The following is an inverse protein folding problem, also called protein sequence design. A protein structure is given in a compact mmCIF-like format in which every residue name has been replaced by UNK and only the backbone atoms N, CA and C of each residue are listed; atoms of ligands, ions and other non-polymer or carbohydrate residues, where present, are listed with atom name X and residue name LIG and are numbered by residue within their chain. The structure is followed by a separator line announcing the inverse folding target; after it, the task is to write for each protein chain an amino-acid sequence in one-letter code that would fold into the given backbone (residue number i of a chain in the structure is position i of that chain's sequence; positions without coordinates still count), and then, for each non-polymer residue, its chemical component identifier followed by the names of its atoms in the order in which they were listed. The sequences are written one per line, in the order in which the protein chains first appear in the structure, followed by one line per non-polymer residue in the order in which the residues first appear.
data_IF_112522471705
#
_entry.id   IF_112522471705
#
_cell.length_a   1.000
_cell.length_b   1.000
_cell.length_c   1.000
_cell.angle_alpha   90.00
_cell.angle_beta   90.00
_cell.angle_gamma   90.00
#
_symmetry.space_group_name_H-M   'P 1'
#
loop_
_entity.id
_entity.type
_entity.pdbx_description
1 polymer ?
#
# COMPACT_ATOMS: atom_id res chain seq x y z
N UNK A 1 8.02 -4.38 -8.52
CA UNK A 1 6.74 -4.39 -8.11
C UNK A 1 5.75 -5.10 -8.75
N UNK A 2 5.11 -6.22 -8.11
CA UNK A 2 4.03 -7.05 -8.69
C UNK A 2 2.59 -6.72 -8.19
N UNK A 3 1.88 -6.14 -9.25
CA UNK A 3 0.57 -5.80 -9.21
C UNK A 3 -0.10 -6.82 -8.34
N UNK A 4 -1.30 -6.52 -7.63
CA UNK A 4 -1.69 -7.03 -6.21
C UNK A 4 -0.87 -7.76 -4.97
N UNK A 5 0.32 -6.79 -4.55
CA UNK A 5 0.75 -7.41 -3.28
C UNK A 5 0.40 -6.27 -2.67
N UNK A 6 -0.22 -6.14 -1.39
CA UNK A 6 0.33 -5.62 -0.28
C UNK A 6 1.03 -4.41 -0.08
N UNK A 7 1.16 -3.11 -0.01
CA UNK A 7 2.11 -2.09 -0.06
C UNK A 7 2.98 -2.44 1.43
N UNK A 8 4.22 -2.47 0.95
CA UNK A 8 5.14 -2.72 2.13
C UNK A 8 5.35 -0.93 2.87
N UNK A 9 6.18 -1.27 4.01
CA UNK A 9 5.98 -0.16 4.60
C UNK A 9 7.69 -0.25 3.94
N UNK A 10 7.95 1.31 4.41
CA UNK A 10 8.90 2.05 4.19
C UNK A 10 10.08 1.13 4.37
N UNK A 11 10.45 1.09 5.98
CA UNK A 11 11.45 0.22 7.11
C UNK A 11 11.70 -1.18 6.74
N UNK A 12 10.63 -2.10 5.71
CA UNK A 12 10.74 -3.02 5.51
C UNK A 12 11.68 -2.65 4.12
N UNK A 13 10.78 -2.08 3.29
CA UNK A 13 11.27 -2.24 1.46
C UNK A 13 13.08 -0.92 1.46
N UNK A 14 13.52 -0.10 2.35
CA UNK A 14 14.24 0.88 2.39
C UNK A 14 14.89 0.65 3.70
N UNK A 15 15.61 -0.12 4.25
CA UNK A 15 15.83 0.16 6.00
C UNK A 15 17.35 1.07 5.99
N UNK A 16 17.86 1.11 4.53
CA UNK A 16 18.90 2.26 5.15
C UNK A 16 18.37 3.45 4.63
N UNK A 17 17.51 3.93 4.22
CA UNK A 17 16.69 5.12 4.55
C UNK A 17 16.20 4.98 5.73
N UNK A 18 15.59 4.25 5.93
CA UNK A 18 14.74 4.24 7.39
C UNK A 18 15.61 4.75 8.62
N UNK A 19 16.56 4.33 8.55
CA UNK A 19 17.54 4.29 9.80
C UNK A 19 18.80 5.55 9.28
N UNK A 20 18.44 6.21 8.15
CA UNK A 20 19.17 7.19 7.90
C UNK A 20 18.96 8.37 8.67
N UNK A 21 19.52 9.25 9.48
CA UNK A 21 19.61 10.30 10.52
C UNK A 21 19.11 11.55 9.74
N UNK A 22 19.27 11.46 8.90
CA UNK A 22 18.89 12.66 7.75
C UNK A 22 17.45 12.83 7.85
N UNK A 23 17.32 11.38 6.71
CA UNK A 23 15.70 11.35 6.57
C UNK A 23 14.93 10.80 7.33
N UNK A 24 15.77 10.28 8.87
CA UNK A 24 14.09 10.40 10.23
C UNK A 24 14.23 11.64 10.30
N UNK A 25 14.88 12.77 10.39
CA UNK A 25 14.84 14.02 10.91
C UNK A 25 13.97 14.93 9.94
N UNK A 26 14.04 14.63 8.70
CA UNK A 26 13.05 15.05 7.69
C UNK A 26 11.51 15.15 7.88
N UNK A 27 11.44 13.16 7.88
CA UNK A 27 9.89 12.53 8.23
C UNK A 27 9.20 13.49 10.03
N UNK A 28 9.95 13.12 10.70
CA UNK A 28 9.14 13.59 11.92
C UNK A 28 9.39 14.85 12.01
N UNK A 29 9.47 16.20 11.16
CA UNK A 29 9.94 17.43 11.32
C UNK A 29 8.77 17.79 10.46
N UNK A 30 8.15 16.77 9.33
CA UNK A 30 7.03 17.35 8.41
C UNK A 30 8.54 17.91 7.41
N UNK A 31 9.76 17.63 7.33
CA UNK A 31 10.57 18.62 6.42
C UNK A 31 10.33 18.46 5.09
N UNK A 32 9.48 17.54 4.50
CA UNK A 32 9.16 16.74 3.01
C UNK A 32 8.88 18.39 2.15
N UNK A 33 9.40 18.97 1.21
CA UNK A 33 8.73 19.77 0.57
C UNK A 33 8.22 18.70 -1.13
N UNK A 34 8.77 17.99 -1.14
CA UNK A 34 8.26 17.10 -2.69
C UNK A 34 9.43 16.12 -2.91
N UNK A 35 8.79 15.31 -3.62
CA UNK A 35 9.22 13.85 -3.80
C UNK A 35 8.85 13.35 -4.78
N UNK A 36 10.18 13.06 -5.83
CA UNK A 36 9.65 12.09 -7.38
C UNK A 36 10.75 11.66 -7.71
N UNK A 37 10.47 10.72 -8.94
CA UNK A 37 11.30 9.60 -9.38
C UNK A 37 12.09 10.14 -10.45
N UNK A 38 13.49 10.15 -10.72
CA UNK A 38 14.62 9.89 -11.95
C UNK A 38 15.08 9.23 -12.69
N UNK A 39 14.91 8.87 -13.70
CA UNK A 39 15.57 8.02 -14.33
C UNK A 39 16.85 8.55 -14.90
N UNK A 40 18.30 8.01 -14.24
CA UNK A 40 19.52 8.47 -14.60
C UNK A 40 20.07 7.27 -15.78
N UNK A 41 21.14 7.70 -15.83
CA UNK A 41 21.75 7.19 -16.88
C UNK A 41 22.23 5.27 -16.59
N UNK A 42 22.34 5.28 -15.24
CA UNK A 42 22.61 3.78 -14.72
C UNK A 42 21.54 3.04 -13.73
N UNK A 43 20.64 4.03 -13.16
CA UNK A 43 20.11 3.75 -12.19
C UNK A 43 18.54 4.61 -12.44
N UNK A 44 17.76 4.27 -11.79
CA UNK A 44 16.19 5.19 -11.35
C UNK A 44 16.62 5.34 -9.63
N UNK A 45 16.17 6.97 -9.16
CA UNK A 45 16.00 7.23 -7.99
C UNK A 45 14.90 8.07 -7.60
N UNK A 46 14.52 7.58 -6.46
CA UNK A 46 13.82 8.41 -5.57
C UNK A 46 14.23 9.76 -4.61
N UNK A 47 13.91 10.77 -5.25
CA UNK A 47 14.49 12.24 -4.45
C UNK A 47 13.46 12.64 -3.39
N UNK A 48 13.68 12.45 -2.40
CA UNK A 48 12.76 13.72 -1.50
C UNK A 48 13.52 14.68 -1.49
N UNK A 49 13.21 15.68 -1.74
CA UNK A 49 14.06 16.90 -1.48
C UNK A 49 12.70 17.80 -0.36
N UNK A 50 13.84 18.71 0.35
CA UNK A 50 13.63 19.76 1.72
C UNK A 50 13.80 21.38 0.44
N UNK A 51 13.58 22.42 1.24
CA UNK A 51 13.56 23.45 1.03
C UNK A 51 15.10 24.09 1.46
N UNK A 52 15.84 24.69 0.92
CA UNK A 52 16.91 25.23 1.38
C UNK A 52 16.75 26.00 2.57
N UNK A 53 15.95 26.55 2.44
CA UNK A 53 15.47 27.66 3.79
C UNK A 53 15.76 27.06 5.04
N UNK A 54 14.92 25.69 4.81
CA UNK A 54 15.28 25.05 6.20
C UNK A 54 16.22 24.36 6.85
N UNK A 55 17.31 24.85 6.08
CA UNK A 55 18.78 24.25 6.46
C UNK A 55 18.63 22.67 6.40
N UNK A 56 18.07 22.14 6.22
CA UNK A 56 18.21 20.45 6.22
C UNK A 56 18.43 20.00 4.71
N UNK A 57 19.19 19.21 4.67
CA UNK A 57 19.39 18.73 3.41
C UNK A 57 18.14 17.40 2.88
N UNK A 58 18.05 17.18 1.48
CA UNK A 58 16.83 16.33 1.10
C UNK A 58 17.66 14.78 1.64
N UNK A 59 17.07 13.31 1.46
CA UNK A 59 17.73 12.32 0.98
C UNK A 59 17.13 11.55 -0.61
N UNK A 60 17.99 11.09 -1.56
CA UNK A 60 18.30 10.18 -2.20
C UNK A 60 18.11 9.07 -2.26
N UNK A 61 17.30 7.56 -3.06
CA UNK A 61 17.73 6.69 -3.03
C UNK A 61 17.49 6.04 -4.31
N UNK A 62 18.49 5.06 -4.55
CA UNK A 62 18.35 3.73 -5.80
C UNK A 62 17.50 3.26 -5.54
N UNK A 63 16.18 3.03 -6.48
CA UNK A 63 15.33 2.08 -6.07
C UNK A 63 15.54 0.54 -6.14
N UNK A 64 16.71 -0.19 -7.17
CA UNK A 64 17.07 -1.23 -7.26
C UNK A 64 17.52 -1.49 -6.28
N UNK A 65 18.57 -0.75 -5.66
CA UNK A 65 20.09 -1.24 -4.47
C UNK A 65 19.39 -0.87 -3.25
N UNK A 66 18.66 0.15 -2.98
CA UNK A 66 18.11 0.71 -1.97
C UNK A 66 19.67 1.29 -1.16
N UNK A 67 20.55 1.87 -1.89
CA UNK A 67 21.60 2.31 -1.71
C UNK A 67 21.21 4.14 -1.49
N UNK A 68 21.73 4.63 -0.19
CA UNK A 68 21.78 6.30 -0.70
C UNK A 68 22.43 7.06 -1.62
N UNK A 69 22.20 8.25 -2.30
CA UNK A 69 22.76 8.97 -3.05
C UNK A 69 22.53 10.25 -2.61
N UNK A 70 23.71 10.89 -2.98
CA UNK A 70 23.80 12.60 -2.75
C UNK A 70 22.28 13.26 -2.63
N UNK A 71 22.08 13.94 -1.55
CA UNK A 71 20.56 14.86 -1.61
C UNK A 71 20.38 16.05 -2.10
N UNK A 72 19.15 16.27 -2.30
CA UNK A 72 18.84 17.72 -2.86
C UNK A 72 18.09 18.72 -2.14
N UNK A 73 18.64 19.68 -2.62
CA UNK A 73 17.53 21.39 -1.62
C UNK A 73 16.76 21.93 -2.53
N UNK A 74 15.27 22.42 -3.21
CA UNK A 74 15.22 23.09 -3.58
C UNK A 74 15.02 24.73 -2.88
N UNK A 75 15.97 25.57 -3.43
CA UNK A 75 16.59 26.65 -3.65
C UNK A 75 15.13 27.78 -3.58
N UNK A 76 14.63 27.52 -4.66
CA UNK A 76 12.96 28.29 -4.78
C UNK A 76 11.98 29.07 -3.44
N UNK A 77 11.29 29.68 -3.45
CA UNK A 77 10.47 30.22 -2.75
C UNK A 77 9.08 29.54 -2.94
N UNK A 78 8.85 29.41 -4.49
CA UNK A 78 7.56 28.98 -5.13
C UNK A 78 6.80 27.51 -4.08
N UNK A 79 6.02 27.17 -4.28
CA UNK A 79 5.59 25.75 -3.84
C UNK A 79 5.29 25.19 -4.80
N UNK A 80 5.91 23.88 -5.18
CA UNK A 80 6.45 23.10 -6.36
C UNK A 80 5.85 21.85 -6.34
N UNK A 81 4.92 21.11 -6.80
CA UNK A 81 4.92 19.73 -6.66
C UNK A 81 5.88 19.07 -8.31
N UNK A 82 6.62 18.02 -7.81
CA UNK A 82 7.86 17.67 -8.72
C UNK A 82 6.95 16.34 -9.38
N UNK A 83 6.73 16.02 -10.59
CA UNK A 83 6.08 14.54 -11.11
C UNK A 83 6.96 13.92 -11.60
N UNK A 84 7.12 12.60 -11.48
CA UNK A 84 8.11 11.95 -12.36
C UNK A 84 7.91 11.82 -13.36
N UNK A 85 8.65 11.21 -14.12
CA UNK A 85 8.60 11.04 -15.56
C UNK A 85 9.39 10.21 -16.34
N UNK A 86 9.02 9.41 -17.45
CA UNK A 86 9.55 8.28 -18.13
C UNK A 86 10.87 8.85 -19.04
N UNK A 87 11.16 10.21 -19.04
CA UNK A 87 11.94 10.41 -19.93
C UNK A 87 13.42 10.41 -18.61
N UNK A 88 14.34 10.30 -18.83
CA UNK A 88 15.91 10.27 -18.51
C UNK A 88 16.20 11.77 -18.17
N UNK A 89 16.38 12.04 -17.00
CA UNK A 89 17.14 13.20 -16.42
C UNK A 89 16.22 14.38 -16.46
N UNK A 90 14.79 14.10 -16.85
CA UNK A 90 13.86 15.10 -17.09
C UNK A 90 12.32 14.51 -16.16
N UNK A 91 11.65 16.24 -15.84
CA UNK A 91 10.62 15.62 -15.01
C UNK A 91 9.57 16.70 -15.50
N UNK A 92 8.54 16.65 -14.65
CA UNK A 92 7.48 18.09 -15.26
C UNK A 92 7.60 18.69 -13.48
N UNK A 93 6.90 19.96 -13.66
CA UNK A 93 6.85 20.75 -12.03
C UNK A 93 5.24 21.32 -12.28
N UNK A 94 5.00 21.24 -11.06
CA UNK A 94 3.74 21.85 -10.70
C UNK A 94 3.74 23.13 -10.05
N UNK A 95 2.65 24.32 -10.43
CA UNK A 95 2.77 25.00 -9.10
C UNK A 95 1.44 25.96 -9.26
N UNK A 96 1.13 26.52 -8.10
CA UNK A 96 0.18 27.32 -8.45
C UNK A 96 -0.10 29.08 -8.52
N UNK A 97 0.21 29.55 -9.64
CA UNK A 97 0.35 30.73 -9.99
C UNK A 97 -0.71 31.54 -10.15
N UNK A 98 -0.84 32.70 -10.25
CA UNK A 98 -1.87 34.05 -10.07
C UNK A 98 -3.11 33.94 -10.81
N UNK A 99 -3.23 32.49 -11.69
CA UNK A 99 -3.95 32.10 -12.84
C UNK A 99 -4.38 30.86 -12.51
N UNK A 100 -4.40 30.05 -11.53
CA UNK A 100 -4.81 29.29 -11.32
C UNK A 100 -3.34 27.56 -11.79
N UNK A 101 -4.02 26.35 -11.96
CA UNK A 101 -2.48 25.68 -11.62
C UNK A 101 -1.17 25.98 -12.91
N UNK A 102 -0.37 25.89 -12.94
CA UNK A 102 0.15 25.92 -13.96
C UNK A 102 1.35 24.87 -14.07
N UNK A 103 2.55 24.45 -15.35
CA UNK A 103 3.34 23.15 -15.74
C UNK A 103 3.94 23.56 -16.17
N UNK A 104 5.53 23.00 -16.13
CA UNK A 104 6.88 23.17 -16.86
C UNK A 104 7.25 21.64 -16.76
N UNK A 105 8.36 22.11 -17.54
CA UNK A 105 8.66 20.78 -17.83
C UNK A 105 10.70 20.55 -17.34
N UNK A 106 10.77 20.22 -16.41
CA UNK A 106 12.21 20.61 -15.56
C UNK A 106 13.15 19.45 -16.14
N UNK A 107 14.73 19.52 -16.29
CA UNK A 107 15.66 18.70 -16.46
C UNK A 107 16.95 19.24 -15.73
N UNK A 108 17.82 17.63 -15.49
CA UNK A 108 19.14 17.83 -14.90
C UNK A 108 19.52 18.38 -15.49
N UNK A 109 20.61 18.91 -15.86
CA UNK A 109 21.75 19.47 -16.51
C UNK A 109 22.96 18.74 -15.85
N UNK A 110 23.22 17.92 -16.62
CA UNK A 110 24.45 16.85 -16.40
C UNK A 110 24.03 15.65 -17.13
N UNK A 111 25.50 14.62 -17.07
CA UNK A 111 25.62 13.64 -17.34
C UNK A 111 24.31 12.36 -16.44
N UNK A 112 24.87 12.40 -15.18
CA UNK A 112 23.97 12.07 -14.16
C UNK A 112 24.13 12.95 -13.03
N UNK A 113 22.89 12.41 -12.39
CA UNK A 113 22.19 13.06 -10.87
C UNK A 113 23.28 13.42 -9.65
N UNK A 114 24.21 13.14 -10.19
CA UNK A 114 25.59 13.20 -8.99
C UNK A 114 26.62 13.83 -9.88
N UNK A 115 26.99 14.13 -10.92
CA UNK A 115 27.45 15.07 -11.42
C UNK A 115 27.40 16.34 -11.70
N UNK A 116 27.72 17.29 -10.28
CA UNK A 116 27.28 18.62 -10.08
C UNK A 116 25.84 19.04 -10.49
N UNK A 117 24.96 18.11 -11.09
CA UNK A 117 23.82 18.10 -11.99
C UNK A 117 23.06 19.76 -10.93
N UNK A 118 22.77 20.15 -11.83
CA UNK A 118 21.89 21.58 -11.84
C UNK A 118 20.23 21.26 -12.64
N UNK A 119 19.28 21.35 -11.30
CA UNK A 119 18.25 21.88 -11.60
C UNK A 119 17.10 22.58 -12.34
N UNK A 120 16.75 22.81 -13.84
CA UNK A 120 16.63 24.12 -14.03
C UNK A 120 14.76 23.56 -14.88
N UNK A 121 14.50 24.33 -14.94
CA UNK A 121 13.21 24.90 -15.85
C UNK A 121 13.49 24.59 -17.71
N UNK A 122 13.33 23.83 -18.51
CA UNK A 122 13.42 23.46 -19.77
C UNK A 122 12.70 24.58 -20.52
N UNK A 123 11.25 24.89 -19.86
CA UNK A 123 10.04 25.56 -20.66
C UNK A 123 9.51 26.82 -19.75
N UNK A 124 9.25 28.27 -20.36
CA UNK A 124 8.41 28.71 -20.16
C UNK A 124 7.09 27.59 -18.79
N UNK A 125 6.61 28.47 -17.93
CA UNK A 125 5.00 28.05 -17.29
C UNK A 125 3.95 28.30 -18.09
N UNK A 126 2.99 27.31 -18.51
CA UNK A 126 2.02 27.03 -18.99
C UNK A 126 0.90 26.99 -18.18
N UNK A 127 0.24 27.97 -18.15
CA UNK A 127 -1.37 27.35 -17.25
C UNK A 127 -2.11 25.92 -17.71
N UNK A 128 -2.83 25.58 -17.15
CA UNK A 128 -3.59 24.25 -17.18
C UNK A 128 -5.35 25.14 -17.23
N UNK A 129 -6.08 24.59 -18.78
CA UNK A 129 -7.13 25.58 -18.78
C UNK A 129 -7.93 24.64 -19.22
N UNK A 130 -9.44 24.88 -18.90
CA UNK A 130 -10.78 24.39 -19.73
C UNK A 130 -11.03 25.23 -20.51
N UNK A 131 -11.84 24.39 -21.30
CA UNK A 131 -12.58 24.85 -22.22
C UNK A 131 -13.67 25.88 -21.83
N UNK A 132 -14.37 25.05 -21.03
CA UNK A 132 -15.58 26.04 -20.07
C UNK A 132 -15.54 26.31 -18.83
N UNK A 133 -16.30 27.34 -18.12
CA UNK A 133 -16.22 27.36 -16.91
C UNK A 133 -16.66 26.09 -16.28
N UNK A 134 -15.93 26.14 -14.72
CA UNK A 134 -16.02 25.37 -14.03
C UNK A 134 -16.29 25.63 -12.60
N UNK A 135 -17.68 25.21 -12.14
CA UNK A 135 -17.55 25.39 -10.47
C UNK A 135 -16.63 25.09 -9.72
N UNK A 136 -16.78 25.65 -8.73
CA UNK A 136 -15.34 25.07 -7.39
C UNK A 136 -15.89 23.50 -7.34
N UNK A 137 -16.94 22.83 -7.45
CA UNK A 137 -17.03 21.47 -7.29
C UNK A 137 -16.92 20.88 -8.56
N UNK A 138 -16.90 21.44 -9.72
CA UNK A 138 -17.33 20.22 -11.00
C UNK A 138 -15.56 20.06 -11.26
N UNK A 139 -15.42 19.43 -12.04
CA UNK A 139 -14.62 18.61 -12.78
C UNK A 139 -14.76 19.01 -14.34
N UNK A 140 -14.14 19.59 -15.06
CA UNK A 140 -13.40 19.74 -16.50
C UNK A 140 -13.64 18.83 -17.04
N UNK A 141 -14.43 18.26 -17.97
CA UNK A 141 -14.17 17.35 -19.05
C UNK A 141 -12.99 17.30 -19.98
N UNK A 142 -12.54 18.34 -20.18
CA UNK A 142 -11.24 18.79 -20.63
C UNK A 142 -10.09 19.45 -20.85
N UNK A 143 -8.44 19.05 -20.91
CA UNK A 143 -8.13 20.16 -20.48
C UNK A 143 -7.24 20.63 -21.56
N UNK A 144 -7.34 21.49 -21.47
CA UNK A 144 -6.02 23.00 -22.36
C UNK A 144 -5.03 23.08 -22.10
N UNK A 145 -3.56 23.03 -22.34
CA UNK A 145 -2.55 23.85 -22.10
C UNK A 145 -2.11 25.10 -22.74
N UNK A 146 -2.12 26.23 -21.90
CA UNK A 146 -1.60 27.75 -22.56
C UNK A 146 -0.88 28.41 -22.12
N UNK A 147 -0.39 29.74 -22.35
CA UNK A 147 0.13 30.50 -21.97
C UNK A 147 -0.72 31.32 -21.24
N UNK A 148 -2.08 31.86 -21.61
CA UNK A 148 -3.36 32.18 -20.88
C UNK A 148 -4.37 31.53 -20.91
N UNK A 149 -4.94 31.89 -19.66
CA UNK A 149 -6.48 30.94 -19.18
C UNK A 149 -7.18 31.50 -19.29
N UNK A 150 -8.17 31.53 -20.53
CA UNK A 150 -10.06 32.43 -20.04
C UNK A 150 -10.65 31.75 -18.81
N UNK A 151 -10.39 30.08 -18.16
CA UNK A 151 -11.34 29.47 -17.50
C UNK A 151 -9.89 28.21 -16.94
N UNK A 152 -9.46 28.85 -16.05
CA UNK A 152 -8.55 28.32 -14.80
C UNK A 152 -8.96 26.93 -14.21
N UNK A 153 -7.78 26.07 -14.42
CA UNK A 153 -8.00 24.45 -13.25
C UNK A 153 -7.28 25.32 -12.07
N UNK A 154 -7.83 24.77 -10.85
CA UNK A 154 -7.02 25.06 -10.00
C UNK A 154 -7.13 23.82 -8.88
N UNK A 155 -6.69 22.71 -9.48
CA UNK A 155 -6.95 21.28 -8.90
C UNK A 155 -5.57 21.38 -7.50
N UNK A 156 -5.55 20.97 -6.63
CA UNK A 156 -5.17 21.24 -5.36
C UNK A 156 -4.56 19.98 -5.87
N UNK A 157 -3.35 19.48 -6.65
CA UNK A 157 -2.42 18.40 -6.42
C UNK A 157 -0.97 18.12 -5.86
N UNK A 158 -1.17 16.50 -4.84
CA UNK A 158 -0.22 16.40 -3.98
C UNK A 158 0.81 15.45 -4.59
N UNK A 159 0.40 14.93 -6.02
CA UNK A 159 2.03 14.32 -6.12
C UNK A 159 1.32 13.88 -7.49
N UNK A 160 2.55 13.26 -8.50
CA UNK A 160 1.90 12.55 -10.14
C UNK A 160 3.28 12.38 -10.48
N UNK A 161 2.93 11.38 -11.97
CA UNK A 161 3.56 10.93 -12.70
C UNK A 161 3.30 11.27 -14.35
N UNK A 162 4.09 11.56 -15.29
CA UNK A 162 3.84 11.32 -16.71
C UNK A 162 4.18 10.14 -17.04
N UNK A 163 4.24 8.78 -17.65
CA UNK A 163 4.36 7.65 -18.12
C UNK A 163 4.50 7.81 -19.49
N UNK A 164 5.09 8.95 -20.17
CA UNK A 164 5.04 9.17 -21.98
C UNK A 164 3.98 8.90 -22.63
N UNK A 165 2.65 8.85 -21.95
CA UNK A 165 1.34 9.07 -22.86
C UNK A 165 0.48 9.68 -22.44
N UNK A 166 0.31 10.16 -20.49
CA UNK A 166 -1.25 10.47 -20.35
C UNK A 166 0.07 10.94 -18.79
N UNK A 167 -0.79 12.30 -18.48
CA UNK A 167 -0.24 12.95 -16.92
C UNK A 167 -1.34 12.07 -16.14
N UNK A 168 -1.04 11.83 -14.71
CA UNK A 168 -1.65 10.94 -14.30
C UNK A 168 -1.46 12.14 -12.41
N UNK A 169 -2.46 12.98 -12.03
CA UNK A 169 -2.04 14.02 -11.02
C UNK A 169 -3.15 13.81 -9.82
N UNK A 170 -2.59 13.55 -8.91
CA UNK A 170 -3.22 12.89 -7.17
C UNK A 170 -3.47 14.06 -7.17
N UNK A 171 -5.19 14.37 -6.88
CA UNK A 171 -5.56 15.23 -5.73
C UNK A 171 -6.13 14.76 -4.60
N UNK A 172 -6.49 14.99 -3.72
CA UNK A 172 -7.41 14.63 -2.85
C UNK A 172 -8.36 13.96 -2.89
N UNK A 173 -9.05 14.08 -3.68
CA UNK A 173 -10.55 13.01 -4.24
C UNK A 173 -10.19 12.43 -5.17
N UNK A 174 -9.61 12.55 -6.10
CA UNK A 174 -9.77 12.03 -8.05
C UNK A 174 -8.18 12.25 -8.16
N UNK A 175 -7.84 10.94 -8.76
CA UNK A 175 -6.74 11.17 -10.16
C UNK A 175 -7.07 11.90 -11.16
N UNK A 176 -6.51 12.59 -11.31
CA UNK A 176 -6.68 13.47 -12.87
C UNK A 176 -6.04 12.96 -13.75
N UNK A 177 -6.20 12.61 -15.20
CA UNK A 177 -5.87 11.88 -16.15
C UNK A 177 -6.48 12.15 -17.09
N UNK A 178 -4.62 12.37 -18.28
CA UNK A 178 -5.10 13.38 -18.95
C UNK A 178 -4.01 12.84 -20.40
N UNK A 179 -3.82 12.98 -21.57
CA UNK A 179 -2.75 13.44 -22.79
C UNK A 179 -1.68 14.41 -22.26
N UNK A 180 -1.06 13.91 -22.69
CA UNK A 180 0.64 14.58 -22.48
C UNK A 180 0.90 15.24 -23.51
N UNK A 181 0.19 15.10 -25.02
CA UNK A 181 0.39 15.77 -25.97
C UNK A 181 -0.07 16.99 -25.50
N UNK A 182 -1.00 17.12 -25.11
CA UNK A 182 -1.55 19.04 -24.68
C UNK A 182 -0.33 19.83 -23.91
N UNK A 183 0.67 19.12 -23.77
CA UNK A 183 2.29 19.74 -23.28
C UNK A 183 2.93 20.06 -24.57
N UNK A 184 2.73 18.95 -25.11
CA UNK A 184 4.36 19.24 -26.07
C UNK A 184 3.45 19.58 -27.70
N UNK A 185 2.18 20.08 -27.60
CA UNK A 185 0.81 20.65 -28.55
C UNK A 185 0.27 21.87 -28.07
N UNK A 186 0.93 22.65 -27.43
CA UNK A 186 -0.13 23.47 -27.24
C UNK A 186 -1.28 24.26 -27.56
N UNK A 187 -2.61 24.57 -26.61
CA UNK A 187 -3.87 24.93 -27.28
C UNK A 187 -4.97 23.61 -27.86
N UNK A 188 -3.96 22.35 -27.82
CA UNK A 188 -4.62 21.30 -28.37
C UNK A 188 -5.61 20.97 -26.96
N UNK A 189 -7.10 20.65 -27.20
CA UNK A 189 -7.97 20.08 -26.08
C UNK A 189 -7.39 18.70 -26.07
N UNK A 190 -7.84 18.21 -25.27
CA UNK A 190 -7.93 16.84 -24.67
C UNK A 190 -8.66 16.25 -23.79
N UNK A 191 -9.08 15.30 -23.87
CA UNK A 191 -10.51 14.63 -22.44
C UNK A 191 -9.56 14.69 -21.48
N UNK A 192 -10.28 15.08 -19.79
CA UNK A 192 -9.85 14.86 -18.83
C UNK A 192 -10.62 13.39 -18.21
N UNK A 193 -10.04 12.57 -17.69
CA UNK A 193 -10.51 11.32 -16.84
C UNK A 193 -10.82 11.77 -15.27
N UNK A 194 -11.47 11.63 -14.25
CA UNK A 194 -11.35 11.55 -13.08
C UNK A 194 -11.69 10.25 -12.23
N UNK A 195 -10.77 9.30 -11.72
CA UNK A 195 -11.00 8.44 -10.86
C UNK A 195 -10.75 8.88 -9.64
N UNK A 196 -11.53 7.87 -8.90
CA UNK A 196 -11.76 7.77 -7.34
C UNK A 196 -10.38 6.82 -6.95
N UNK A 197 -9.39 6.85 -5.99
CA UNK A 197 -8.24 6.01 -5.83
C UNK A 197 -9.05 4.37 -5.94
N UNK A 198 -9.97 4.52 -5.22
CA UNK A 198 -10.50 2.98 -5.11
C UNK A 198 -10.84 2.66 -6.85
N UNK A 199 -11.24 3.14 -7.67
CA UNK A 199 -11.39 2.93 -9.17
C UNK A 199 -9.89 2.71 -10.03
N UNK A 200 -9.14 3.42 -9.61
CA UNK A 200 -7.70 3.78 -9.96
C UNK A 200 -6.79 2.29 -9.41
N UNK A 201 -6.62 2.40 -8.33
CA UNK A 201 -5.85 0.79 -7.44
C UNK A 201 -7.27 -0.36 -8.32
N UNK A 202 -7.36 -0.71 -8.83
CA UNK A 202 -8.26 -2.02 -8.61
C UNK A 202 -7.33 -2.92 -7.79
N UNK A 203 -7.08 -3.30 -6.95
CA UNK A 203 -6.43 -4.82 -6.13
C UNK A 203 -7.28 -6.10 -6.60
N UNK A 204 -7.25 -6.81 -7.35
CA UNK A 204 -7.94 -8.04 -7.40
C UNK A 204 -7.47 -8.53 -6.35
N UNK A 205 -8.66 -8.78 -5.54
CA UNK A 205 -8.38 -10.07 -4.24
C UNK A 205 -8.06 -10.85 -4.99
N UNK A 206 -7.21 -11.51 -3.91
CA UNK A 206 -6.92 -12.86 -3.80
C UNK A 206 -7.99 -13.81 -3.79
N UNK A 207 -8.53 -14.14 -4.75
CA UNK A 207 -9.90 -14.68 -5.39
C UNK A 207 -9.59 -16.23 -4.49
N UNK A 208 -8.57 -16.35 -5.05
CA UNK A 208 -8.01 -18.10 -5.10
C UNK A 208 -8.06 -18.90 -3.55
N UNK A 209 -7.72 -17.76 -2.59
CA UNK A 209 -7.57 -18.28 -1.34
C UNK A 209 -8.94 -18.30 -1.03
N UNK A 210 -9.62 -17.14 -1.11
CA UNK A 210 -11.49 -17.23 -0.70
C UNK A 210 -12.05 -18.87 -1.02
N UNK A 211 -11.89 -18.78 -2.85
CA UNK A 211 -12.06 -20.03 -2.96
C UNK A 211 -11.58 -21.60 -2.89
N UNK A 212 -10.43 -21.28 -2.34
CA UNK A 212 -9.75 -22.94 -1.73
C UNK A 212 -10.50 -23.11 -0.58
N UNK A 213 -10.69 -21.74 0.41
CA UNK A 213 -11.38 -21.78 1.75
C UNK A 213 -12.33 -22.32 1.48
N UNK A 214 -13.34 -22.24 0.40
CA UNK A 214 -14.93 -22.59 0.31
C UNK A 214 -14.71 -24.26 0.05
N UNK A 215 -14.14 -24.33 -1.00
CA UNK A 215 -14.10 -25.52 -1.44
C UNK A 215 -13.41 -26.64 -0.36
N UNK A 216 -12.54 -26.68 -0.04
CA UNK A 216 -12.19 -27.64 1.82
C UNK A 216 -12.88 -27.06 2.42
N UNK A 217 -13.90 -26.31 2.81
CA UNK A 217 -14.74 -26.41 3.74
C UNK A 217 -16.07 -27.36 3.22
N UNK A 218 -16.49 -27.13 1.85
CA UNK A 218 -17.39 -27.86 1.58
C UNK A 218 -17.45 -29.50 0.94
N UNK A 219 -15.77 -29.62 1.30
CA UNK A 219 -15.27 -30.78 1.05
C UNK A 219 -14.91 -31.80 2.96
N UNK A 220 -14.67 -30.67 3.35
CA UNK A 220 -14.93 -31.03 4.68
C UNK A 220 -16.39 -31.54 5.53
N UNK A 221 -17.14 -30.67 5.19
CA UNK A 221 -18.80 -30.93 5.18
C UNK A 221 -19.57 -32.21 4.43
N UNK A 222 -18.73 -32.55 3.36
CA UNK A 222 -19.24 -33.91 2.65
C UNK A 222 -18.98 -35.21 3.30
N UNK A 223 -17.85 -34.72 3.98
CA UNK A 223 -16.65 -36.21 4.43
C UNK A 223 -17.42 -36.37 5.90
N UNK A 224 -18.26 -35.18 6.84
CA UNK A 224 -18.65 -35.23 8.06
C UNK A 224 -19.86 -36.36 7.87
N UNK A 225 -20.64 -35.17 6.44
CA UNK A 225 -22.09 -36.25 6.33
C UNK A 225 -21.78 -37.32 5.91
N UNK A 226 -20.83 -38.33 5.10
CA UNK A 226 -20.47 -39.28 5.18
C UNK A 226 -20.59 -40.27 6.34
N UNK A 227 -19.50 -39.64 6.73
CA UNK A 227 -19.10 -40.67 8.10
C UNK A 227 -20.11 -40.42 9.36
N UNK A 228 -20.98 -39.47 9.55
CA UNK A 228 -22.13 -39.79 10.35
C UNK A 228 -23.38 -40.45 9.42
N UNK A 229 -23.49 -40.56 8.36
CA UNK A 229 -24.22 -41.63 7.18
C UNK A 229 -23.57 -43.04 7.51
N UNK A 230 -22.46 -43.59 7.73
CA UNK A 230 -21.73 -44.62 7.83
C UNK A 230 -22.12 -44.88 9.80
N UNK A 231 -21.75 -44.14 10.44
CA UNK A 231 -22.50 -44.54 11.84
C UNK A 231 -23.71 -44.53 11.78
N UNK A 232 -24.47 -44.24 11.49
CA UNK A 232 -26.00 -44.27 11.59
C UNK A 232 -26.76 -45.74 10.54
N UNK A 233 -25.92 -46.07 9.57
CA UNK A 233 -25.97 -47.33 9.15
C UNK A 233 -25.70 -48.22 9.98
N UNK A 234 -24.33 -48.12 10.81
CA UNK A 234 -23.92 -49.24 11.76
C UNK A 234 -24.57 -49.57 12.43
N UNK A 235 -24.80 -48.03 13.51
CA UNK A 235 -26.06 -48.31 14.38
C UNK A 235 -27.36 -48.84 14.18
N UNK A 236 -27.94 -48.76 12.98
CA UNK A 236 -29.05 -49.68 12.63
C UNK A 236 -28.76 -50.85 12.65
N UNK A 237 -27.97 -51.40 12.02
CA UNK A 237 -27.00 -52.73 11.63
C UNK A 237 -26.93 -54.06 13.12
N UNK A 238 -26.73 -53.13 13.85
CA UNK A 238 -26.36 -53.48 15.10
C UNK A 238 -27.48 -54.04 16.20
N UNK A 239 -28.63 -53.16 16.02
CA UNK A 239 -29.25 -53.35 16.24
C UNK A 239 -30.36 -53.98 15.90
N UNK A 240 -30.38 -54.87 14.46
CA UNK A 240 -31.04 -56.27 14.10
C UNK A 240 -30.39 -57.71 14.22
N UNK A 241 -29.19 -57.78 15.10
CA UNK A 241 -28.72 -58.88 15.10
C UNK A 241 -28.47 -59.38 16.50
N UNK A 242 -29.59 -58.64 17.50
CA UNK A 242 -29.48 -58.27 18.94
C UNK A 242 -31.20 -59.37 18.95
N UNK A 243 -31.98 -60.28 17.93
CA UNK A 243 -33.23 -60.18 17.94
C UNK A 243 -33.54 -61.55 17.80
N UNK A 244 -32.70 -62.29 17.56
CA UNK A 244 -32.90 -64.14 17.45
C UNK A 244 -31.74 -65.33 19.08
N UNK A 245 -32.45 -65.38 20.05
CA UNK A 245 -32.11 -66.40 20.79
C UNK A 245 -32.72 -67.48 20.59
N UNK A 246 -32.25 -69.20 20.48
CA UNK A 246 -33.35 -69.73 21.14
C UNK A 246 -32.26 -70.72 22.43
N UNK A 247 -32.35 -70.69 24.06
CA UNK A 247 -32.45 -71.51 24.44
C UNK A 247 -31.76 -72.69 24.85
N UNK A 248 -31.12 -73.39 25.35
CA UNK A 248 -30.66 -74.25 26.50
C UNK A 248 -29.63 -75.53 25.95
N UNK A 249 -28.93 -75.77 26.32
CA UNK A 249 -28.98 -76.71 27.84
C UNK A 249 -27.78 -76.92 28.48
N UNK A 250 -27.26 -76.40 29.55
CA UNK A 250 -26.76 -77.86 30.36
C UNK A 250 -25.25 -78.38 30.42
N UNK A 251 -24.15 -78.43 30.71
CA UNK A 251 -23.36 -79.28 31.64
C UNK A 251 -22.19 -78.70 31.87
N UNK A 252 -21.87 -78.56 33.45
CA UNK A 252 -20.52 -78.72 34.24
C UNK A 252 -19.56 -79.67 33.45
N UNK A 253 -18.19 -79.07 33.68
CA UNK A 253 -17.34 -79.89 34.15
C UNK A 253 -15.87 -79.45 33.94
N UNK A 254 -15.50 -79.32 35.41
CA UNK A 254 -14.05 -78.94 36.02
C UNK A 254 -12.80 -78.73 35.19
N UNK A 255 -12.07 -77.98 36.11
CA UNK A 255 -10.52 -78.48 36.93
C UNK A 255 -9.15 -77.77 35.91
N UNK A 256 -8.77 -76.69 36.44
CA UNK A 256 -7.35 -77.39 36.95
C UNK A 256 -6.12 -76.23 36.56
N UNK A 257 -6.00 -75.48 37.32
CA UNK A 257 -4.47 -74.68 37.64
C UNK A 257 -3.53 -74.35 35.88
N UNK A 258 -2.51 -73.21 36.68
CA UNK A 258 -1.80 -72.92 37.77
C UNK A 258 -1.16 -71.39 37.87
N UNK A 259 -1.33 -70.87 39.11
CA UNK A 259 0.13 -70.42 39.76
C UNK A 259 1.12 -70.30 38.71
N UNK A 260 1.87 -69.16 39.07
CA UNK A 260 2.14 -68.33 40.20
C UNK A 260 3.06 -66.87 40.11
N UNK A 261 2.64 -66.06 41.06
CA UNK A 261 3.73 -64.95 41.20
C UNK A 261 5.30 -64.06 40.79
N UNK A 262 5.06 -63.09 40.75
CA UNK A 262 5.97 -62.51 41.20
C UNK A 262 5.81 -61.15 41.62
N UNK A 263 6.03 -60.62 43.19
CA UNK A 263 6.73 -59.18 43.53
C UNK A 263 8.02 -58.51 42.95
N UNK A 264 7.77 -57.40 42.44
CA UNK A 264 8.71 -56.69 42.66
C UNK A 264 8.88 -55.15 42.82
N UNK A 265 8.97 -54.13 43.51
CA UNK A 265 8.87 -52.80 43.58
C UNK A 265 10.67 -52.12 42.78
N UNK A 266 9.80 -50.76 42.77
CA UNK A 266 11.21 -49.78 42.61
C UNK A 266 11.17 -48.70 41.54
N UNK A 267 11.44 -47.70 41.93
CA UNK A 267 12.47 -46.38 41.60
C UNK A 267 11.89 -45.28 40.69
N UNK A 268 11.06 -44.12 41.28
CA UNK A 268 11.39 -42.81 40.74
C UNK A 268 11.81 -42.82 39.52
N UNK A 269 11.94 -41.61 38.81
CA UNK A 269 12.34 -40.32 37.98
C UNK A 269 11.34 -39.27 37.34
N UNK A 270 11.32 -38.33 37.75
CA UNK A 270 10.63 -37.18 37.29
C UNK A 270 11.72 -37.08 35.82
N UNK A 271 10.91 -36.20 35.32
CA UNK A 271 10.79 -34.43 35.34
C UNK A 271 9.92 -34.29 34.09
N UNK A 272 9.14 -32.93 34.69
CA UNK A 272 8.64 -31.58 34.30
C UNK A 272 8.04 -31.66 32.74
N UNK A 273 7.36 -30.51 32.55
CA UNK A 273 6.46 -29.72 31.81
C UNK A 273 5.46 -29.96 30.84
N UNK A 274 4.49 -29.49 31.34
CA UNK A 274 3.86 -28.51 30.29
C UNK A 274 2.16 -27.92 30.57
N UNK A 275 2.33 -26.62 30.71
CA UNK A 275 1.29 -25.81 29.24
C UNK A 275 -0.32 -25.83 30.47
N UNK A 276 -1.21 -24.89 30.17
CA UNK A 276 -2.97 -24.70 30.19
C UNK A 276 -2.72 -23.72 31.47
N UNK A 277 -3.37 -22.60 31.30
CA UNK A 277 -4.14 -21.73 30.42
C UNK A 277 -5.02 -21.12 30.75
N UNK A 278 -5.33 -20.29 30.63
CA UNK A 278 -6.85 -19.53 31.30
C UNK A 278 -6.80 -18.00 31.00
N UNK A 279 -6.85 -17.01 30.06
CA UNK A 279 -8.17 -16.56 29.94
C UNK A 279 -8.93 -15.29 30.43
N UNK A 280 -8.90 -14.33 29.14
CA UNK A 280 -10.10 -13.36 29.54
C UNK A 280 -9.94 -12.05 30.62
N UNK A 281 -9.96 -10.73 30.35
CA UNK A 281 -11.08 -9.49 30.45
C UNK A 281 -10.32 -8.42 29.53
N UNK A 282 -11.07 -8.17 28.24
CA UNK A 282 -12.29 -7.47 28.29
C UNK A 282 -12.13 -5.70 28.21
N UNK A 283 -12.00 -4.76 27.44
CA UNK A 283 -12.62 -3.75 27.47
C UNK A 283 -12.33 -2.14 28.44
N UNK A 284 -11.74 -1.49 27.87
CA UNK A 284 -12.42 0.01 27.90
C UNK A 284 -11.93 1.00 26.64
N UNK A 285 -12.89 1.75 26.19
CA UNK A 285 -13.13 2.91 25.29
C UNK A 285 -13.07 4.56 26.13
N UNK A 286 -11.81 5.36 26.02
CA UNK A 286 -12.13 7.07 25.64
C UNK A 286 -11.47 7.18 24.56
N UNK A 287 -11.50 8.10 23.99
CA UNK A 287 -12.79 8.99 23.70
C UNK A 287 -12.08 10.30 24.44
N UNK A 288 -10.79 10.94 24.34
CA UNK A 288 -10.87 12.56 24.31
C UNK A 288 -10.54 13.14 23.04
N UNK A 289 -11.74 14.38 22.69
CA UNK A 289 -11.42 15.58 22.33
C UNK A 289 -10.54 16.91 22.67
N UNK A 290 -9.92 17.33 21.91
CA UNK A 290 -9.76 19.05 22.35
C UNK A 290 -9.90 19.38 20.94
N UNK A 291 -10.59 20.67 21.65
CA UNK A 291 -10.71 21.48 20.33
C UNK A 291 -9.78 22.47 20.70
N UNK A 292 -9.61 23.86 19.45
CA UNK A 292 -8.45 24.14 19.27
C UNK A 292 -8.57 25.74 19.95
N UNK A 293 -7.96 26.43 20.66
CA UNK A 293 -8.26 27.81 20.88
C UNK A 293 -7.54 29.06 19.51
N UNK A 294 -8.00 30.21 19.69
CA UNK A 294 -7.51 31.15 18.78
C UNK A 294 -6.36 32.44 19.16
N UNK A 295 -5.75 33.10 17.73
CA UNK A 295 -5.21 34.02 17.70
C UNK A 295 -4.75 35.17 18.74
N UNK A 296 -3.41 35.72 19.11
CA UNK A 296 -3.36 36.95 19.41
C UNK A 296 -2.12 36.91 17.91
N UNK A 297 -1.21 38.02 17.43
CA UNK A 297 -1.58 39.40 17.09
C UNK A 297 -0.14 40.59 17.51
N UNK A 298 0.26 41.31 17.22
CA UNK A 298 1.14 42.07 17.19
C UNK A 298 2.46 42.15 17.32
N UNK A 299 3.49 42.90 16.91
CA UNK A 299 3.77 43.96 15.97
C UNK A 299 4.47 44.03 14.64
#
# INVERSE_FOLDING_TARGET
MVLGSAPKRLEDEWPHLWNDSNFGHIRDNNGFFTSFTVIDKNSEYVLFTTKKSTGTFGATINIKTGELGKPYTYSGNDDLRMLSSTEKMKFYALRKGDKGLQINKWEFVGKSIFDNAKIVPNSTWYGLCSTTPVGPEELPEHVIIKTECKHEIDWAVLRGFNDGEQFYLFGPKYIHIFSDDVFERLNRKTNAIHKSYDGFFVCHADYGRIIMFLIAALLALTLLTLLLYCCCCRCRKSKKKKGEEPTKSVKNSKSRRTKSSKKSASKKSTPAVSAFGGSNAATRRSKMASKPSPIQGQT
#
